data_IF_788099304280
#
_entry.id   IF_788099304280
#
_cell.length_a   1.000
_cell.length_b   1.000
_cell.length_c   1.000
_cell.angle_alpha   90.00
_cell.angle_beta   90.00
_cell.angle_gamma   90.00
#
_symmetry.space_group_name_H-M   'P 1'
#
loop_
_entity.id
_entity.type
_entity.pdbx_description
1 polymer ?
#
# COMPACT_ATOMS: atom_id res chain seq x y z
N UNK A 1 -12.19 12.65 -20.77
CA UNK A 1 -11.64 12.45 -19.82
C UNK A 1 -12.63 11.78 -19.03
N UNK A 2 -12.00 10.79 -18.37
CA UNK A 2 -12.66 9.84 -17.31
C UNK A 2 -11.78 9.55 -15.82
N UNK A 3 -11.75 10.70 -15.14
CA UNK A 3 -10.79 10.26 -14.08
C UNK A 3 -11.98 9.56 -13.38
N UNK A 4 -11.71 7.52 -12.95
CA UNK A 4 -12.35 6.97 -12.04
C UNK A 4 -11.72 7.25 -10.77
N UNK A 5 -12.36 7.78 -10.27
CA UNK A 5 -12.35 8.30 -8.53
C UNK A 5 -12.89 6.86 -7.85
N UNK A 6 -12.31 5.52 -7.92
CA UNK A 6 -12.49 4.55 -7.20
C UNK A 6 -12.02 4.71 -5.85
N UNK A 7 -13.27 5.14 -5.03
CA UNK A 7 -13.13 5.67 -3.47
C UNK A 7 -13.53 4.13 -2.75
N UNK A 8 -12.55 3.22 -2.63
CA UNK A 8 -12.56 1.79 -2.06
C UNK A 8 -13.26 2.38 -0.41
N UNK A 9 -14.57 1.38 0.18
CA UNK A 9 -14.91 2.35 1.06
C UNK A 9 -14.17 1.48 2.27
N UNK A 10 -13.88 2.07 3.86
CA UNK A 10 -13.34 2.06 4.57
C UNK A 10 -13.98 0.17 4.85
N UNK A 11 -12.63 -0.44 5.94
CA UNK A 11 -13.35 -1.12 6.11
C UNK A 11 -14.01 -1.34 7.92
N UNK A 12 -15.22 -2.01 8.02
CA UNK A 12 -15.83 -1.73 9.15
C UNK A 12 -14.63 -2.04 10.74
N UNK A 13 -14.83 -1.23 11.52
CA UNK A 13 -13.86 -1.27 12.70
C UNK A 13 -14.21 -2.85 13.69
N UNK A 14 -12.70 -3.77 13.58
CA UNK A 14 -13.27 -5.02 13.96
C UNK A 14 -12.37 -6.16 12.56
N UNK A 15 -12.15 -5.45 11.53
CA UNK A 15 -11.66 -6.75 10.38
C UNK A 15 -9.94 -5.89 10.56
N UNK A 16 -9.46 -7.40 10.02
CA UNK A 16 -7.64 -7.21 9.73
C UNK A 16 -7.29 -5.83 8.87
N UNK A 17 -7.00 -4.63 9.39
CA UNK A 17 -6.61 -4.06 8.83
C UNK A 17 -6.05 -3.94 7.14
N UNK A 18 -6.22 -3.01 6.23
CA UNK A 18 -6.16 -3.24 5.18
C UNK A 18 -5.21 -1.81 4.90
N UNK A 19 -3.99 -1.84 3.80
CA UNK A 19 -3.30 -0.77 3.56
C UNK A 19 -3.46 -0.91 2.04
N UNK A 20 -3.51 0.72 1.48
CA UNK A 20 -3.54 1.00 0.25
C UNK A 20 -2.17 1.37 -0.57
N UNK A 21 -1.82 0.43 -0.92
CA UNK A 21 -0.08 0.60 -1.70
C UNK A 21 -0.31 0.78 -3.08
N UNK A 22 0.51 1.95 -3.64
CA UNK A 22 0.93 2.02 -5.39
C UNK A 22 2.20 1.03 -5.17
N UNK A 23 2.55 0.20 -6.21
CA UNK A 23 3.58 -0.28 -7.09
C UNK A 23 4.04 0.15 -8.05
N UNK A 24 5.24 0.25 -8.36
CA UNK A 24 5.73 0.36 -9.82
C UNK A 24 5.78 -0.73 -10.45
N UNK A 25 5.51 -0.87 -11.49
CA UNK A 25 5.52 -1.97 -12.59
C UNK A 25 6.89 -2.87 -11.95
N UNK A 26 8.06 -2.26 -11.80
CA UNK A 26 8.95 -3.18 -11.19
C UNK A 26 9.10 -4.17 -10.10
N UNK A 27 7.79 -3.39 -8.99
CA UNK A 27 7.54 -4.31 -8.16
C UNK A 27 6.44 -5.13 -7.67
N UNK A 28 5.41 -4.27 -8.85
CA UNK A 28 4.07 -4.46 -8.92
C UNK A 28 4.13 -5.97 -8.65
N UNK A 29 4.52 -6.95 -9.24
CA UNK A 29 4.37 -8.51 -8.85
C UNK A 29 4.45 -9.23 -7.52
N UNK A 30 5.70 -8.14 -6.85
CA UNK A 30 5.98 -8.95 -5.60
C UNK A 30 4.61 -8.43 -4.66
N UNK A 31 4.15 -7.22 -5.27
CA UNK A 31 2.82 -6.57 -4.18
C UNK A 31 1.89 -7.57 -4.34
N UNK A 32 1.26 -7.48 -5.63
CA UNK A 32 0.32 -8.60 -5.91
C UNK A 32 0.35 -10.16 -4.89
N UNK A 33 1.45 -10.40 -5.11
CA UNK A 33 1.49 -11.85 -4.13
C UNK A 33 1.17 -11.84 -2.78
N UNK A 34 1.40 -10.37 -2.16
CA UNK A 34 0.52 -10.08 -0.71
C UNK A 34 -0.68 -9.21 -0.50
N UNK A 35 -1.22 -8.88 -1.93
CA UNK A 35 -2.53 -7.84 -1.86
C UNK A 35 -3.72 -9.26 -1.58
N UNK A 36 -4.79 -8.93 -1.68
CA UNK A 36 -6.02 -9.30 -1.37
C UNK A 36 -6.94 -9.43 -2.55
N UNK A 37 -6.51 -9.76 -3.79
CA UNK A 37 -7.14 -10.24 -5.49
C UNK A 37 -5.80 -9.07 -6.44
N UNK A 38 -6.52 -8.68 -7.12
CA UNK A 38 -6.15 -8.60 -8.87
C UNK A 38 -5.31 -6.86 -7.84
N UNK A 39 -4.66 -6.24 -8.49
CA UNK A 39 -4.12 -4.67 -8.76
C UNK A 39 -5.32 -4.34 -9.91
N UNK A 40 -5.50 -2.71 -9.46
CA UNK A 40 -6.08 -1.45 -10.42
C UNK A 40 -5.11 -1.14 -11.09
N UNK A 41 -5.32 -0.72 -12.09
CA UNK A 41 -4.36 -0.01 -12.72
C UNK A 41 -4.31 1.27 -12.59
N UNK A 42 -3.22 2.75 -12.24
CA UNK A 42 -3.60 3.92 -11.40
C UNK A 42 -2.21 4.73 -12.76
N UNK A 43 -2.60 5.82 -12.25
CA UNK A 43 -2.07 6.84 -13.12
C UNK A 43 -0.24 6.72 -13.21
N UNK A 44 0.47 6.59 -14.28
CA UNK A 44 1.99 6.56 -14.23
C UNK A 44 2.50 5.33 -14.26
N UNK A 45 1.67 4.46 -14.57
CA UNK A 45 2.72 2.85 -14.54
C UNK A 45 2.96 2.55 -12.67
N UNK A 46 1.83 3.13 -11.87
CA UNK A 46 1.71 2.50 -11.33
C UNK A 46 0.25 1.72 -10.68
N UNK A 47 0.04 0.48 -10.31
CA UNK A 47 -0.78 -0.41 -9.70
C UNK A 47 -0.73 -0.43 -8.37
N UNK A 48 -2.63 -0.15 -7.97
CA UNK A 48 -3.06 0.24 -6.64
C UNK A 48 -3.29 -1.41 -6.13
N UNK A 49 -3.07 -1.47 -4.98
CA UNK A 49 -3.07 -3.01 -4.62
C UNK A 49 -4.07 -2.52 -2.59
N UNK A 50 -4.93 -3.22 -2.46
CA UNK A 50 -4.94 -3.49 -1.15
C UNK A 50 -4.40 -4.68 -0.31
N UNK A 51 -3.08 -4.26 0.64
CA UNK A 51 -2.92 -5.26 1.14
C UNK A 51 -3.46 -5.39 2.63
N UNK A 52 -3.38 -6.36 3.14
CA UNK A 52 -3.79 -6.91 4.09
C UNK A 52 -2.55 -6.91 5.18
N UNK A 53 -3.16 -6.16 6.30
CA UNK A 53 -2.20 -5.50 7.53
C UNK A 53 -2.72 -6.34 8.81
N UNK A 54 -1.61 -7.15 9.43
CA UNK A 54 -2.05 -8.17 10.16
C UNK A 54 -1.34 -7.34 11.38
N UNK A 55 -0.32 -7.12 11.08
CA UNK A 55 1.29 -6.58 12.24
C UNK A 55 1.56 -5.41 11.38
N UNK A 56 1.73 -4.37 11.84
CA UNK A 56 2.61 -2.88 11.66
C UNK A 56 3.53 -3.46 11.67
N UNK A 57 4.65 -4.17 12.00
CA UNK A 57 5.82 -3.95 12.41
C UNK A 57 6.19 -5.13 11.02
N UNK A 58 5.25 -6.24 10.65
CA UNK A 58 5.68 -7.39 10.00
C UNK A 58 5.33 -6.70 8.32
N UNK A 59 4.53 -5.73 8.21
CA UNK A 59 4.10 -5.01 7.03
C UNK A 59 5.05 -3.49 6.93
N UNK A 60 5.88 -3.06 8.26
CA UNK A 60 6.74 -1.87 7.66
C UNK A 60 8.22 -2.67 7.46
N UNK A 61 8.42 -3.83 8.20
CA UNK A 61 9.62 -4.89 7.83
C UNK A 61 9.61 -5.26 6.54
N UNK A 62 8.35 -5.64 5.70
CA UNK A 62 7.92 -6.00 4.75
C UNK A 62 8.23 -4.86 3.71
N UNK A 63 7.58 -3.41 3.71
CA UNK A 63 7.26 -2.45 2.57
C UNK A 63 8.97 -1.77 2.71
N UNK A 64 9.39 -1.30 3.21
CA UNK A 64 10.53 -0.63 3.32
C UNK A 64 11.93 -1.15 2.89
N UNK A 65 11.85 -2.52 2.08
CA UNK A 65 13.05 -2.90 1.38
C UNK A 65 12.66 -2.66 0.10
N UNK A 66 11.30 -2.65 -0.68
CA UNK A 66 10.86 -2.24 -1.91
C UNK A 66 11.13 -0.50 -1.60
N UNK A 67 11.59 0.24 -1.27
CA UNK A 67 12.14 1.53 -1.20
C UNK A 67 11.52 2.46 -2.13
N UNK A 68 11.98 3.34 -3.04
CA UNK A 68 10.66 3.99 -4.12
C UNK A 68 9.71 3.83 -4.22
N UNK A 69 10.14 2.87 -5.28
CA UNK A 69 9.38 1.60 -5.79
C UNK A 69 7.72 1.51 -5.33
N UNK A 70 7.56 1.93 -4.18
CA UNK A 70 6.65 1.27 -3.52
C UNK A 70 5.94 2.73 -3.18
N UNK A 71 4.71 2.84 -2.94
CA UNK A 71 4.09 3.86 -1.71
C UNK A 71 2.86 3.42 -1.15
N UNK A 72 2.71 3.61 0.35
CA UNK A 72 1.42 3.77 0.77
C UNK A 72 0.92 4.78 1.22
N UNK A 73 0.08 4.95 0.58
CA UNK A 73 -1.11 5.95 0.33
C UNK A 73 -2.30 6.08 1.56
N UNK A 74 -2.57 4.70 2.11
CA UNK A 74 -3.72 4.48 3.18
C UNK A 74 -3.37 3.42 4.10
N UNK A 75 -4.40 3.35 4.98
CA UNK A 75 -4.67 4.57 6.02
C UNK A 75 -3.91 5.58 6.24
N UNK A 76 -4.19 6.30 6.65
CA UNK A 76 -3.42 7.73 6.82
C UNK A 76 -2.70 7.52 8.42
N UNK A 77 -2.96 6.88 9.34
CA UNK A 77 -2.01 6.73 9.89
C UNK A 77 -1.12 5.75 9.83
N UNK A 78 -1.35 4.37 9.05
CA UNK A 78 -0.29 3.21 8.65
C UNK A 78 0.58 4.15 7.54
N UNK A 79 0.22 5.36 7.00
CA UNK A 79 1.25 5.87 6.28
C UNK A 79 2.06 6.64 6.98
N UNK A 80 1.52 7.27 7.95
CA UNK A 80 2.04 8.42 8.33
C UNK A 80 3.82 7.24 9.83
N UNK A 81 2.76 5.96 10.15
CA UNK A 81 4.01 5.40 10.60
C UNK A 81 5.30 5.08 9.38
N UNK A 82 4.77 4.72 8.61
CA UNK A 82 5.71 4.62 7.57
C UNK A 82 6.88 5.52 7.16
N UNK A 83 6.57 6.62 7.16
CA UNK A 83 7.28 8.12 7.03
C UNK A 83 7.82 8.04 8.28
N UNK A 84 7.14 8.09 9.55
CA UNK A 84 8.29 8.28 11.03
C UNK A 84 8.95 7.25 10.75
N UNK A 85 8.71 5.95 10.85
CA UNK A 85 10.11 4.99 10.42
C UNK A 85 11.30 5.16 9.09
N UNK A 86 10.71 5.56 7.83
CA UNK A 86 12.04 5.95 7.65
C UNK A 86 12.58 6.94 7.61
N UNK A 87 12.48 8.20 8.61
CA UNK A 87 12.79 9.25 8.78
C UNK A 87 14.02 8.94 10.02
N UNK A 88 13.62 7.71 10.84
CA UNK A 88 14.53 6.79 11.73
C UNK A 88 15.91 6.60 11.34
N UNK A 89 15.81 5.70 10.24
CA UNK A 89 16.74 5.65 9.30
C UNK A 89 18.12 6.25 8.26
N UNK A 90 17.13 7.69 8.42
CA UNK A 90 18.30 8.71 7.53
C UNK A 90 19.09 9.21 8.69
#
# INVERSE_FOLDING_TARGET
EVSVDDVVPAPAAGGPETADVLASDEVAWQVARRARGGGSAADHGWTRFVVPVRDADEFLSWVLPLGPDVRVTGPADLRDLVVERLRALL
#
